data_IF_598164773590
#
_entry.id   IF_598164773590
#
_cell.length_a   1.000
_cell.length_b   1.000
_cell.length_c   1.000
_cell.angle_alpha   90.00
_cell.angle_beta   90.00
_cell.angle_gamma   90.00
#
_symmetry.space_group_name_H-M   'P 1'
#
loop_
_entity.id
_entity.type
_entity.pdbx_description
1 polymer ?
#
# COMPACT_ATOMS: atom_id res chain seq x y z
N UNK A 1 -10.09 20.79 -5.67
CA UNK A 1 -9.61 19.12 -6.55
C UNK A 1 -10.48 18.79 -7.59
N UNK A 2 -11.78 18.35 -7.21
CA UNK A 2 -12.61 18.05 -8.08
C UNK A 2 -12.79 19.06 -9.60
N UNK A 3 -12.95 20.09 -9.56
CA UNK A 3 -12.88 20.50 -11.07
C UNK A 3 -11.40 21.09 -11.63
N UNK A 4 -10.07 21.12 -10.72
CA UNK A 4 -9.08 20.72 -11.55
C UNK A 4 -8.92 19.66 -12.33
N UNK A 5 -9.44 18.42 -12.11
CA UNK A 5 -9.37 17.35 -12.55
C UNK A 5 -10.34 17.19 -14.10
N UNK A 6 -11.83 17.76 -13.41
CA UNK A 6 -12.42 17.35 -14.22
C UNK A 6 -12.50 18.56 -15.48
N UNK A 7 -11.03 19.40 -15.34
CA UNK A 7 -11.16 20.32 -16.56
C UNK A 7 -10.41 20.44 -17.40
N UNK A 8 -9.61 19.06 -16.97
CA UNK A 8 -8.38 18.26 -17.94
C UNK A 8 -8.53 16.77 -18.49
N UNK A 9 -8.46 16.50 -19.70
CA UNK A 9 -8.96 15.13 -19.53
C UNK A 9 -7.88 13.89 -19.68
N UNK A 10 -6.61 14.84 -19.37
CA UNK A 10 -5.75 13.79 -19.14
C UNK A 10 -5.04 13.94 -17.91
N UNK A 11 -5.50 14.65 -16.59
CA UNK A 11 -5.24 14.88 -15.56
C UNK A 11 -5.30 13.37 -14.56
N UNK A 12 -6.97 13.05 -14.95
CA UNK A 12 -7.63 11.80 -14.38
C UNK A 12 -6.67 10.23 -14.82
N UNK A 13 -6.00 10.36 -16.22
CA UNK A 13 -5.01 9.37 -16.38
C UNK A 13 -3.51 9.49 -15.53
N UNK A 14 -3.30 11.05 -15.95
CA UNK A 14 -2.12 11.12 -15.12
C UNK A 14 -2.00 10.53 -13.85
N UNK A 15 -3.04 10.78 -13.00
CA UNK A 15 -3.30 10.41 -11.78
C UNK A 15 -3.41 9.14 -11.25
N UNK A 16 -3.92 8.15 -12.21
CA UNK A 16 -4.07 6.95 -12.27
C UNK A 16 -2.53 5.99 -12.55
N UNK A 17 -1.88 6.72 -12.94
CA UNK A 17 -0.71 5.83 -13.78
C UNK A 17 0.36 6.31 -12.48
N UNK A 18 0.28 7.68 -11.64
CA UNK A 18 1.05 8.01 -10.78
C UNK A 18 0.36 6.96 -9.30
N UNK A 19 -0.74 6.98 -9.19
CA UNK A 19 -0.99 5.90 -8.30
C UNK A 19 -0.33 4.32 -8.32
N UNK A 20 -0.98 3.70 -9.76
CA UNK A 20 -0.39 2.30 -10.08
C UNK A 20 1.57 2.50 -9.41
N UNK A 21 2.19 3.51 -9.75
CA UNK A 21 3.69 3.77 -10.20
C UNK A 21 3.74 3.97 -8.19
N UNK A 22 2.89 4.60 -7.69
CA UNK A 22 3.00 4.63 -5.98
C UNK A 22 2.47 3.28 -5.54
N UNK A 23 1.98 2.58 -5.80
CA UNK A 23 1.03 0.71 -5.52
C UNK A 23 2.45 0.05 -5.77
N UNK A 24 3.01 0.23 -6.86
CA UNK A 24 4.28 -0.64 -7.52
C UNK A 24 5.55 -0.61 -6.58
N UNK A 25 6.08 0.97 -6.06
CA UNK A 25 6.69 1.33 -5.26
C UNK A 25 6.12 0.34 -3.74
N UNK A 26 5.19 0.99 -2.80
CA UNK A 26 4.49 0.54 -2.03
C UNK A 26 4.84 -1.26 -1.85
N UNK A 27 3.81 -1.68 -3.07
CA UNK A 27 3.93 -3.63 -2.94
C UNK A 27 5.29 -3.76 -3.39
N UNK A 28 5.78 -3.52 -4.28
CA UNK A 28 7.22 -4.25 -4.63
C UNK A 28 8.64 -4.02 -3.23
N UNK A 29 8.47 -2.75 -2.54
CA UNK A 29 9.35 -2.63 -1.86
C UNK A 29 9.11 -3.55 -0.11
N UNK A 30 7.63 -4.11 0.29
CA UNK A 30 7.44 -4.40 1.13
C UNK A 30 7.39 -5.96 0.30
N UNK A 31 7.26 -6.76 -0.79
CA UNK A 31 7.29 -7.74 -1.21
C UNK A 31 8.91 -8.00 -1.41
N UNK A 32 9.71 -7.65 -1.34
CA UNK A 32 11.57 -7.88 -1.35
C UNK A 32 11.95 -7.91 0.00
N UNK A 33 11.38 -6.71 1.12
CA UNK A 33 11.74 -7.13 2.27
C UNK A 33 10.94 -8.28 3.10
N UNK A 34 9.34 -8.60 3.03
CA UNK A 34 9.03 -9.44 3.60
C UNK A 34 9.21 -10.66 3.36
N UNK A 35 9.50 -10.96 1.89
CA UNK A 35 10.17 -12.28 1.38
C UNK A 35 11.64 -12.72 1.73
N UNK A 36 12.58 -11.35 2.54
CA UNK A 36 13.36 -11.82 3.10
C UNK A 36 13.24 -12.17 5.03
N UNK A 37 12.06 -11.58 5.36
CA UNK A 37 11.71 -11.82 6.89
C UNK A 37 11.11 -13.15 6.61
N UNK A 38 10.48 -13.97 5.72
CA UNK A 38 9.71 -15.08 5.73
C UNK A 38 10.93 -16.25 5.33
N UNK A 39 12.26 -15.70 4.98
CA UNK A 39 13.45 -16.45 5.18
C UNK A 39 14.28 -17.12 3.79
N UNK A 40 13.36 -16.26 2.74
CA UNK A 40 14.37 -16.08 1.44
C UNK A 40 15.48 -15.20 1.33
N UNK A 41 16.67 -15.45 0.32
CA UNK A 41 17.24 -14.72 0.37
C UNK A 41 18.20 -14.48 1.22
N UNK A 42 18.74 -15.11 1.92
CA UNK A 42 19.22 -15.22 3.44
C UNK A 42 20.91 -14.65 3.82
N UNK A 43 21.03 -14.43 2.63
CA UNK A 43 22.47 -13.90 2.31
C UNK A 43 22.32 -12.20 2.43
N UNK A 44 20.87 -11.69 2.28
CA UNK A 44 20.77 -10.18 1.99
C UNK A 44 20.99 -9.72 3.59
N UNK A 45 20.94 -9.10 3.94
CA UNK A 45 21.20 -8.26 5.46
C UNK A 45 19.51 -7.80 5.62
N UNK A 46 18.69 -8.26 6.13
CA UNK A 46 17.46 -7.22 6.53
C UNK A 46 17.34 -6.08 6.86
N UNK A 47 18.24 -5.59 7.74
CA UNK A 47 18.58 -4.19 8.14
C UNK A 47 18.88 -2.88 6.65
N UNK A 48 19.90 -3.31 6.02
CA UNK A 48 19.86 -3.47 5.39
C UNK A 48 18.94 -3.23 4.29
N UNK A 49 18.10 -3.84 3.78
CA UNK A 49 16.76 -4.41 3.04
C UNK A 49 15.79 -3.14 3.73
N UNK A 50 15.87 -3.50 4.99
CA UNK A 50 14.83 -2.12 5.63
C UNK A 50 14.93 -0.34 5.10
N UNK A 51 16.57 -0.51 5.33
CA UNK A 51 16.95 1.07 4.96
C UNK A 51 16.47 1.45 3.63
N UNK A 52 16.26 0.55 2.97
CA UNK A 52 16.25 0.94 1.66
C UNK A 52 14.69 0.85 1.27
N UNK A 53 13.60 -0.58 1.45
CA UNK A 53 12.39 -0.69 1.26
C UNK A 53 11.47 -0.19 2.05
N UNK A 54 11.47 0.62 3.29
CA UNK A 54 10.81 1.03 3.90
C UNK A 54 10.61 2.61 3.35
N UNK A 55 11.85 3.41 3.08
CA UNK A 55 11.56 4.80 2.78
C UNK A 55 10.90 4.73 1.27
N UNK A 56 11.06 3.98 0.17
CA UNK A 56 10.48 3.50 -0.97
C UNK A 56 9.16 3.94 -0.49
N UNK A 57 8.78 2.77 0.01
CA UNK A 57 7.08 2.32 0.75
C UNK A 57 6.64 3.29 1.24
N UNK A 58 6.82 3.71 2.16
CA UNK A 58 6.34 5.04 2.48
C UNK A 58 6.25 6.25 1.53
N UNK A 59 6.98 6.26 0.68
CA UNK A 59 7.46 7.62 -0.53
C UNK A 59 6.11 7.29 -1.62
N UNK A 60 5.82 5.84 -2.41
CA UNK A 60 5.08 5.25 -2.69
C UNK A 60 3.77 5.10 -2.24
N UNK A 61 3.51 4.82 -1.03
CA UNK A 61 2.25 5.10 -0.37
C UNK A 61 2.13 6.78 0.40
N UNK A 62 2.33 7.81 0.20
CA UNK A 62 2.45 8.94 0.22
C UNK A 62 1.60 9.54 -1.13
N UNK A 63 2.42 8.91 -2.36
CA UNK A 63 1.78 9.15 -4.01
C UNK A 63 0.71 8.60 -4.19
N UNK A 64 0.16 7.21 -3.38
CA UNK A 64 -1.16 6.82 -3.73
C UNK A 64 -1.80 7.71 -2.80
N UNK A 65 -1.96 7.99 -1.72
CA UNK A 65 -3.17 8.45 -0.18
C UNK A 65 -2.80 10.18 -1.28
N UNK A 66 -1.86 10.85 -1.95
CA UNK A 66 -2.50 12.38 -2.31
C UNK A 66 -3.25 12.16 -3.69
N UNK A 67 -2.80 10.87 -4.70
CA UNK A 67 -3.30 10.73 -5.91
C UNK A 67 -4.60 9.78 -5.90
N UNK A 68 -5.06 9.26 -4.86
CA UNK A 68 -6.12 8.83 -4.02
C UNK A 68 -7.15 9.35 -3.82
N UNK A 69 -6.61 10.61 -2.97
CA UNK A 69 -7.32 11.55 -2.18
C UNK A 69 -7.98 12.56 -4.21
N UNK A 70 -7.22 12.89 -4.48
CA UNK A 70 -7.76 13.82 -6.10
C UNK A 70 -8.34 12.76 -7.36
N UNK A 71 -8.08 11.57 -7.12
CA UNK A 71 -9.41 10.20 -7.91
C UNK A 71 -10.54 10.30 -7.15
N UNK A 72 -10.52 10.29 -5.34
CA UNK A 72 -12.01 10.18 -5.17
C UNK A 72 -12.40 11.64 -5.04
N UNK A 73 -11.96 12.64 -5.18
CA UNK A 73 -12.72 13.95 -5.09
C UNK A 73 -13.08 13.95 -6.55
N UNK A 74 -12.88 13.35 -7.57
CA UNK A 74 -13.55 13.97 -9.37
C UNK A 74 -14.76 13.01 -8.98
N UNK A 75 -14.72 11.75 -8.31
CA UNK A 75 -16.24 10.87 -8.07
C UNK A 75 -16.70 10.44 -6.41
N UNK A 76 -16.31 11.76 -5.96
CA UNK A 76 -17.03 11.18 -4.53
C UNK A 76 -18.21 10.71 -3.93
N UNK A 77 -19.34 11.12 -4.57
CA UNK A 77 -20.61 10.50 -4.40
C UNK A 77 -20.85 9.30 -4.73
N UNK A 78 -19.94 8.73 -6.45
CA UNK A 78 -20.50 7.48 -6.67
C UNK A 78 -19.28 6.57 -6.12
N UNK A 79 -18.26 6.62 -5.16
CA UNK A 79 -17.02 5.68 -4.82
C UNK A 79 -17.76 5.99 -2.99
N UNK A 80 -17.90 7.04 -2.30
CA UNK A 80 -18.44 6.88 -1.03
C UNK A 80 -19.29 5.69 -0.75
N UNK A 81 -20.23 5.37 -1.69
CA UNK A 81 -21.07 4.48 -1.80
C UNK A 81 -20.88 2.84 -1.58
N UNK A 82 -19.52 3.06 -2.10
CA UNK A 82 -18.61 1.71 -2.68
C UNK A 82 -18.33 0.96 -1.33
N UNK A 83 -19.09 -0.36 -1.40
CA UNK A 83 -18.66 -1.26 -0.32
C UNK A 83 -16.97 -1.76 -0.81
N UNK A 84 -16.45 -1.83 -1.90
CA UNK A 84 -15.26 -1.96 -2.02
C UNK A 84 -14.32 -0.78 -1.75
N UNK A 85 -14.42 0.37 -1.66
CA UNK A 85 -13.66 1.14 -1.33
C UNK A 85 -13.47 1.52 0.03
N UNK A 86 -14.72 1.25 1.13
CA UNK A 86 -15.01 1.12 2.27
C UNK A 86 -14.34 0.00 2.78
N UNK A 87 -14.19 -1.19 2.52
CA UNK A 87 -13.13 -2.36 2.79
C UNK A 87 -11.60 -2.08 2.71
N UNK A 88 -11.42 -1.38 1.28
CA UNK A 88 -10.05 -0.78 1.24
C UNK A 88 -9.54 -0.19 2.32
N UNK A 89 -10.31 0.88 2.72
CA UNK A 89 -9.88 1.63 3.17
C UNK A 89 -9.53 1.17 4.80
N UNK A 90 -10.41 0.00 5.37
CA UNK A 90 -10.68 -0.57 6.56
C UNK A 90 -9.03 -1.10 6.92
N UNK A 91 -9.05 -1.92 5.23
CA UNK A 91 -8.10 -2.37 5.16
C UNK A 91 -6.53 -1.60 5.38
N UNK A 92 -6.34 -1.01 4.76
CA UNK A 92 -5.27 0.04 4.84
C UNK A 92 -4.85 0.16 6.30
N UNK A 93 -5.96 0.63 7.42
CA UNK A 93 -5.43 1.05 8.24
C UNK A 93 -5.16 0.01 9.37
N UNK A 94 -5.77 -1.28 9.25
CA UNK A 94 -5.29 -2.84 9.71
C UNK A 94 -3.77 -2.75 9.09
N UNK A 95 -3.73 -2.95 7.76
CA UNK A 95 -2.21 -2.87 7.69
C UNK A 95 -1.35 -1.85 7.97
N UNK A 96 -1.80 -0.68 8.37
CA UNK A 96 -0.81 0.29 9.02
C UNK A 96 -0.03 -0.03 10.33
N UNK A 97 -1.79 -0.51 11.23
CA UNK A 97 -1.46 -0.65 12.79
C UNK A 97 -0.36 -2.11 12.67
N UNK A 98 -0.95 -3.03 11.57
CA UNK A 98 0.29 -4.19 11.65
C UNK A 98 1.79 -3.94 11.66
N UNK A 99 1.89 -2.61 10.32
CA UNK A 99 3.21 -2.43 10.39
C UNK A 99 3.88 -1.63 11.70
N UNK A 100 3.13 -0.88 12.23
CA UNK A 100 3.46 -0.26 13.67
C UNK A 100 3.75 -0.94 14.68
N UNK A 101 3.30 -2.28 14.82
CA UNK A 101 3.14 -3.27 15.98
C UNK A 101 4.30 -3.73 15.60
N UNK A 102 4.78 -3.90 14.03
CA UNK A 102 6.00 -5.01 13.93
C UNK A 102 7.23 -3.63 13.92
N UNK A 103 7.66 -3.07 13.43
CA UNK A 103 8.45 -2.01 13.81
C UNK A 103 8.53 -2.07 15.15
N UNK A 104 7.53 -1.55 16.67
CA UNK A 104 7.62 -0.89 17.99
C UNK A 104 7.78 -2.48 18.62
N UNK A 105 7.98 -3.41 18.38
CA UNK A 105 8.45 -4.73 18.75
C UNK A 105 10.07 -5.07 18.19
N UNK A 106 10.10 -4.17 17.18
CA UNK A 106 11.74 -4.10 16.42
C UNK A 106 11.58 -5.70 15.54
N UNK A 107 10.63 -5.81 14.91
CA UNK A 107 10.40 -7.38 14.27
C UNK A 107 11.24 -7.51 13.49
N UNK A 108 12.29 -6.84 12.60
CA UNK A 108 13.42 -6.73 11.63
C UNK A 108 14.92 -7.70 12.80
N UNK A 109 14.61 -7.02 14.01
CA UNK A 109 15.78 -7.64 14.58
C UNK A 109 15.15 -8.75 15.65
N UNK A 110 14.29 -8.78 15.93
CA UNK A 110 13.86 -9.98 16.60
C UNK A 110 13.87 -11.55 15.46
N UNK A 111 13.45 -11.29 14.41
CA UNK A 111 13.06 -12.17 13.17
C UNK A 111 12.05 -13.49 14.20
N UNK A 112 11.31 -13.54 14.70
CA UNK A 112 10.41 -14.88 15.76
C UNK A 112 9.59 -15.16 14.70
N UNK A 113 8.69 -16.33 14.95
CA UNK A 113 7.50 -16.75 13.96
C UNK A 113 6.54 -15.43 14.49
N UNK A 114 6.80 -14.36 14.68
CA UNK A 114 5.23 -13.65 15.18
C UNK A 114 5.88 -12.75 13.82
N UNK A 115 7.11 -11.95 13.97
CA UNK A 115 7.53 -11.18 12.60
C UNK A 115 6.93 -11.80 11.64
N UNK A 116 7.44 -13.16 11.61
CA UNK A 116 6.89 -13.56 10.01
C UNK A 116 5.76 -13.89 9.71
N UNK A 117 4.84 -14.19 10.60
CA UNK A 117 3.11 -13.79 10.59
C UNK A 117 2.66 -12.25 10.38
N UNK A 118 3.30 -11.31 10.63
CA UNK A 118 3.09 -10.14 10.57
C UNK A 118 3.66 -9.76 9.01
N UNK A 119 4.29 -10.13 8.30
CA UNK A 119 4.47 -10.23 7.40
C UNK A 119 3.96 -11.06 6.03
N UNK A 120 3.12 -12.21 6.30
CA UNK A 120 2.09 -12.44 5.73
C UNK A 120 0.88 -12.05 6.07
N UNK A 121 0.78 -11.55 6.68
CA UNK A 121 -0.51 -11.35 6.95
C UNK A 121 -0.36 -9.57 6.14
N UNK A 122 0.64 -8.99 6.49
CA UNK A 122 0.73 -7.87 5.58
C UNK A 122 0.80 -8.13 4.22
N UNK A 123 1.49 -9.03 3.27
CA UNK A 123 1.46 -9.09 2.13
C UNK A 123 -0.40 -9.34 1.56
N UNK A 124 -1.11 -10.30 2.40
CA UNK A 124 -2.14 -10.75 2.43
C UNK A 124 -3.07 -9.55 2.39
N UNK A 125 -3.38 -8.23 3.05
CA UNK A 125 -3.46 -7.11 3.22
C UNK A 125 -3.66 -6.13 1.78
N UNK A 126 -2.33 -6.27 1.47
CA UNK A 126 -1.96 -5.58 0.49
C UNK A 126 -2.56 -6.18 -0.84
N UNK A 127 -2.30 -7.45 -0.85
CA UNK A 127 -2.95 -8.42 -2.27
C UNK A 127 -4.56 -7.58 -2.50
N UNK A 128 -4.97 -7.91 -1.24
CA UNK A 128 -6.69 -7.77 -0.79
C UNK A 128 -7.33 -6.13 -1.08
N UNK A 129 -6.28 -5.34 -0.56
CA UNK A 129 -6.43 -3.52 -0.55
C UNK A 129 -5.84 -3.57 -2.82
N UNK A 130 -5.27 -4.54 -3.22
CA UNK A 130 -5.26 -4.01 -4.80
C UNK A 130 -6.35 -4.74 -5.34
N UNK A 131 -6.92 -5.76 -4.84
CA UNK A 131 -8.27 -6.86 -5.40
C UNK A 131 -9.32 -5.74 -5.25
N UNK A 132 -9.44 -5.20 -4.00
CA UNK A 132 -10.75 -3.69 -3.87
C UNK A 132 -10.50 -3.00 -4.59
N UNK A 133 -9.18 -2.46 -4.99
CA UNK A 133 -8.67 -0.85 -5.96
C UNK A 133 -9.59 -1.22 -7.60
N UNK A 134 -9.24 -2.66 -7.99
CA UNK A 134 -9.63 -3.18 -9.10
C UNK A 134 -11.31 -3.47 -9.27
N UNK A 135 -11.93 -3.63 -8.22
CA UNK A 135 -13.37 -4.11 -8.31
C UNK A 135 -13.72 -2.60 -7.98
N UNK A 136 -13.53 -1.75 -7.52
CA UNK A 136 -13.98 -0.31 -7.48
C UNK A 136 -14.93 -0.22 -8.75
N UNK A 137 -14.11 -0.38 -9.55
CA UNK A 137 -14.37 0.34 -10.89
C UNK A 137 -15.41 -0.70 -11.70
N UNK A 138 -16.15 -2.08 -10.99
CA UNK A 138 -17.02 -3.24 -11.27
C UNK A 138 -18.04 -2.64 -10.90
N UNK A 139 -18.58 -1.94 -9.87
CA UNK A 139 -19.97 -1.88 -9.15
C UNK A 139 -19.84 -0.41 -9.79
#
# INVERSE_FOLDING_TARGET
MAALVLSHPWIYPALETLHLMGLAALFGGLLIFELRMLGRATALDPSALARLSVPVALAGFALCAVTGVALFSAHADELWVSNALRLKMALILIAGANALWFHWRGGVRAQDRMARWQCLLSLGLWVTVIVCGRWIAVV
#
